data_IF_252023603914
#
_entry.id   IF_252023603914
#
_cell.length_a   1.000
_cell.length_b   1.000
_cell.length_c   1.000
_cell.angle_alpha   90.00
_cell.angle_beta   90.00
_cell.angle_gamma   90.00
#
_symmetry.space_group_name_H-M   'P 1'
#
loop_
_entity.id
_entity.type
_entity.pdbx_description
1 polymer ?
#
# COMPACT_ATOMS: atom_id res chain seq x y z
N UNK A 1 14.96 -15.78 21.45
CA UNK A 1 14.26 -15.79 20.25
C UNK A 1 14.66 -15.29 19.02
N UNK A 2 14.70 -16.32 17.95
CA UNK A 2 15.34 -15.99 17.06
C UNK A 2 15.08 -14.47 16.18
N UNK A 3 16.88 -13.97 15.58
CA UNK A 3 16.30 -12.84 14.62
C UNK A 3 15.39 -12.96 13.85
N UNK A 4 15.50 -11.54 12.93
CA UNK A 4 14.88 -11.77 11.78
C UNK A 4 16.14 -12.16 10.66
N UNK A 5 17.13 -12.18 10.46
CA UNK A 5 17.96 -12.88 9.89
C UNK A 5 18.53 -14.49 9.79
N UNK A 6 17.95 -14.65 11.42
CA UNK A 6 17.96 -16.11 11.29
C UNK A 6 16.95 -16.88 10.84
N UNK A 7 15.29 -16.35 10.70
CA UNK A 7 14.71 -16.73 9.70
C UNK A 7 14.59 -16.60 8.18
N UNK A 8 15.13 -15.35 7.91
CA UNK A 8 15.62 -14.84 6.75
C UNK A 8 16.78 -16.33 6.19
N UNK A 9 17.39 -17.11 6.56
CA UNK A 9 18.60 -18.02 6.81
C UNK A 9 17.94 -19.04 6.69
N UNK A 10 17.26 -19.66 7.62
CA UNK A 10 16.49 -21.09 7.68
C UNK A 10 15.44 -21.14 6.53
N UNK A 11 14.71 -19.88 6.61
CA UNK A 11 13.55 -19.68 5.09
C UNK A 11 13.47 -18.99 4.33
N UNK A 12 14.48 -18.97 3.36
CA UNK A 12 14.80 -17.46 2.31
C UNK A 12 13.49 -17.78 1.53
N UNK A 13 12.65 -18.57 1.09
CA UNK A 13 11.55 -18.86 0.41
C UNK A 13 10.54 -17.60 0.78
N UNK A 14 10.24 -17.94 2.14
CA UNK A 14 9.27 -16.99 3.06
C UNK A 14 9.52 -15.13 2.40
N UNK A 15 10.71 -15.09 2.31
CA UNK A 15 10.63 -13.98 1.87
C UNK A 15 11.07 -13.45 0.62
N UNK A 16 10.76 -14.40 -0.61
CA UNK A 16 10.07 -13.78 -2.14
C UNK A 16 9.06 -14.00 -2.14
N UNK A 17 8.56 -13.08 -3.06
CA UNK A 17 6.99 -12.82 -3.54
C UNK A 17 6.37 -14.13 -3.42
N UNK A 18 6.75 -14.93 -4.37
CA UNK A 18 6.01 -16.10 -4.42
C UNK A 18 5.95 -17.39 -3.36
N UNK A 19 6.86 -17.05 -2.52
CA UNK A 19 7.03 -18.32 -1.67
C UNK A 19 5.81 -17.51 -0.21
N UNK A 20 5.91 -15.75 -0.34
CA UNK A 20 4.75 -15.54 1.16
C UNK A 20 3.95 -15.39 0.20
N UNK A 21 3.31 -15.53 -1.04
CA UNK A 21 1.87 -15.99 -1.63
C UNK A 21 1.53 -16.85 -1.40
N UNK A 22 2.62 -17.80 -1.67
CA UNK A 22 2.36 -19.45 -1.57
C UNK A 22 2.05 -19.72 0.05
N UNK A 23 2.59 -19.78 0.35
CA UNK A 23 2.50 -19.34 2.61
C UNK A 23 1.23 -19.04 2.79
N UNK A 24 1.17 -17.44 2.59
CA UNK A 24 -0.16 -16.60 2.80
C UNK A 24 -1.29 -17.56 2.23
N UNK A 25 -1.28 -18.57 0.96
CA UNK A 25 -1.95 -19.02 0.59
C UNK A 25 -2.81 -20.37 1.10
N UNK A 26 -1.15 -21.39 2.06
CA UNK A 26 -1.39 -22.36 2.73
C UNK A 26 -2.12 -22.29 3.63
N UNK A 27 -1.82 -21.22 5.05
CA UNK A 27 -2.35 -20.95 6.24
C UNK A 27 -3.83 -20.26 5.95
N UNK A 28 -4.56 -19.36 4.84
CA UNK A 28 -5.50 -18.68 5.19
C UNK A 28 -6.42 -19.39 4.02
N UNK A 29 -5.92 -19.91 2.61
CA UNK A 29 -7.01 -20.68 2.06
C UNK A 29 -7.11 -19.65 0.38
N UNK A 30 -6.90 -18.54 0.79
CA UNK A 30 -7.08 -16.95 -0.19
C UNK A 30 -5.82 -16.90 -1.32
N UNK A 31 -6.07 -16.64 -2.41
CA UNK A 31 -5.31 -16.69 -3.54
C UNK A 31 -5.34 -15.06 -3.08
N UNK A 32 -4.42 -14.41 -3.04
CA UNK A 32 -3.92 -13.40 -2.88
C UNK A 32 -4.14 -12.51 -4.12
N UNK A 33 -4.27 -12.71 -5.06
CA UNK A 33 -3.81 -11.97 -6.98
C UNK A 33 -5.24 -12.58 -7.39
N UNK A 34 -5.97 -13.32 -6.98
CA UNK A 34 -7.36 -13.56 -7.61
C UNK A 34 -8.21 -12.98 -6.84
N UNK A 35 -8.24 -12.69 -5.46
CA UNK A 35 -9.32 -11.81 -4.18
C UNK A 35 -8.50 -10.58 -4.52
N UNK A 36 -7.27 -9.98 -5.06
CA UNK A 36 -7.12 -9.01 -4.98
C UNK A 36 -7.66 -8.07 -6.33
N UNK A 37 -7.51 -9.00 -7.53
CA UNK A 37 -8.83 -8.59 -8.38
C UNK A 37 -9.65 -8.48 -8.89
N UNK A 38 -10.88 -9.11 -7.86
CA UNK A 38 -12.17 -9.37 -7.26
C UNK A 38 -12.40 -8.17 -6.58
N UNK A 39 -11.44 -7.67 -5.46
CA UNK A 39 -11.63 -6.27 -5.15
C UNK A 39 -11.58 -5.25 -5.50
N UNK A 40 -10.56 -5.25 -6.31
CA UNK A 40 -10.40 -4.29 -7.17
C UNK A 40 -11.78 -3.82 -8.45
N UNK A 41 -12.06 -5.20 -8.82
CA UNK A 41 -13.32 -5.39 -9.84
C UNK A 41 -14.44 -4.45 -8.89
N UNK A 42 -14.21 -4.81 -7.55
CA UNK A 42 -15.70 -4.72 -6.74
C UNK A 42 -15.72 -3.67 -5.71
N UNK A 43 -14.99 -3.72 -5.12
CA UNK A 43 -15.23 -2.60 -3.70
C UNK A 43 -14.28 -1.76 -3.70
N UNK A 44 -12.86 -1.92 -4.40
CA UNK A 44 -12.80 -0.72 -4.74
C UNK A 44 -13.31 0.55 -5.72
N UNK A 45 -13.88 0.05 -6.83
CA UNK A 45 -15.05 0.75 -7.72
C UNK A 45 -15.44 1.10 -7.15
N UNK A 46 -16.73 0.49 -5.98
CA UNK A 46 -17.66 1.08 -5.30
C UNK A 46 -16.94 2.23 -4.24
N UNK A 47 -15.63 2.21 -3.86
CA UNK A 47 -15.57 3.22 -2.88
C UNK A 47 -15.00 4.47 -3.53
N UNK A 48 -14.67 4.53 -4.81
CA UNK A 48 -14.35 5.69 -5.67
C UNK A 48 -15.54 5.97 -6.22
N UNK A 49 -16.72 5.55 -6.26
CA UNK A 49 -17.50 5.74 -6.69
C UNK A 49 -18.54 6.48 -5.20
N UNK A 50 -18.57 6.49 -4.38
CA UNK A 50 -18.58 6.86 -2.76
C UNK A 50 -18.48 7.81 -2.96
N UNK A 51 -17.01 8.26 -3.11
CA UNK A 51 -16.21 9.49 -2.58
C UNK A 51 -16.62 10.25 -4.07
N UNK A 52 -17.21 10.37 -5.07
CA UNK A 52 -17.53 10.88 -6.60
C UNK A 52 -18.76 11.27 -5.85
N UNK A 53 -19.39 10.64 -5.22
CA UNK A 53 -21.21 11.66 -5.06
C UNK A 53 -20.84 11.87 -3.76
N UNK A 54 -19.74 11.81 -2.41
CA UNK A 54 -20.17 12.24 -1.41
C UNK A 54 -18.94 14.01 -2.31
N UNK A 55 -19.56 15.05 -1.88
CA UNK A 55 -19.25 16.41 -2.64
C UNK A 55 -17.88 16.32 -2.01
N UNK A 56 -16.61 16.54 -2.93
CA UNK A 56 -15.22 16.33 -1.90
C UNK A 56 -14.80 17.52 -2.40
N UNK A 57 -14.47 18.25 -2.16
CA UNK A 57 -13.72 20.13 -2.63
C UNK A 57 -12.60 20.02 -3.33
N UNK A 58 -12.33 20.57 -4.49
CA UNK A 58 -11.41 19.95 -5.53
C UNK A 58 -10.01 20.38 -4.94
N UNK A 59 -9.87 21.68 -3.58
CA UNK A 59 -8.89 21.86 -3.35
C UNK A 59 -8.28 20.75 -2.13
N UNK A 60 -8.80 20.24 -1.73
CA UNK A 60 -8.80 19.13 -0.83
C UNK A 60 -7.87 18.13 -1.34
N UNK A 61 -7.07 17.43 -0.49
CA UNK A 61 -6.09 16.27 -0.88
C UNK A 61 -7.09 15.00 -0.84
N UNK A 62 -8.38 14.36 -0.88
CA UNK A 62 -9.29 13.75 -1.69
C UNK A 62 -9.61 14.34 -2.91
N UNK A 63 -9.57 15.60 -3.01
CA UNK A 63 -10.33 16.44 -4.64
C UNK A 63 -9.05 16.19 -5.54
N UNK A 64 -8.29 16.15 -5.37
CA UNK A 64 -6.52 15.82 -5.65
C UNK A 64 -6.24 14.48 -6.06
N UNK A 65 -6.61 13.47 -5.68
CA UNK A 65 -7.06 12.15 -5.75
C UNK A 65 -8.00 11.91 -6.43
N UNK A 66 -9.35 12.13 -6.51
CA UNK A 66 -10.24 12.19 -7.50
C UNK A 66 -10.01 12.68 -8.71
N UNK A 67 -9.19 13.71 -8.83
CA UNK A 67 -9.12 14.45 -10.26
C UNK A 67 -7.63 13.42 -10.76
N UNK A 68 -6.92 13.09 -10.24
CA UNK A 68 -5.90 12.42 -10.97
C UNK A 68 -6.05 10.75 -11.46
N UNK A 69 -6.88 10.34 -10.25
CA UNK A 69 -8.25 9.07 -10.58
C UNK A 69 -8.70 9.48 -12.30
N UNK A 70 -9.41 10.13 -11.95
CA UNK A 70 -10.37 10.50 -13.61
C UNK A 70 -9.42 10.62 -14.69
N UNK A 71 -8.06 11.28 -14.61
CA UNK A 71 -7.25 11.51 -15.63
C UNK A 71 -6.48 10.22 -15.53
N UNK A 72 -6.73 8.96 -15.64
CA UNK A 72 -6.55 7.38 -15.82
C UNK A 72 -5.09 7.22 -14.67
N UNK A 73 -4.95 7.65 -13.43
CA UNK A 73 -4.51 6.83 -12.31
C UNK A 73 -5.09 6.06 -12.10
N UNK A 74 -4.04 5.18 -10.98
CA UNK A 74 -4.26 3.63 -10.89
C UNK A 74 -5.40 3.74 -9.56
N UNK A 75 -6.72 3.09 -10.30
CA UNK A 75 -8.26 2.94 -9.57
C UNK A 75 -8.14 2.20 -7.92
N UNK A 76 -6.66 1.63 -7.96
CA UNK A 76 -6.67 1.09 -6.16
C UNK A 76 -5.77 1.80 -5.49
N UNK A 77 -4.51 1.95 -6.11
CA UNK A 77 -4.24 3.34 -5.32
C UNK A 77 -5.21 4.34 -4.89
N UNK A 78 -5.90 4.84 -5.51
CA UNK A 78 -6.26 5.81 -5.63
C UNK A 78 -7.77 5.57 -4.61
N UNK A 79 -8.03 3.82 -4.62
CA UNK A 79 -8.96 3.77 -3.13
C UNK A 79 -7.92 4.02 -2.14
N UNK A 80 -6.83 3.07 -1.64
CA UNK A 80 -6.76 3.14 -0.99
C UNK A 80 -6.59 4.82 -0.03
N UNK A 81 -5.71 5.22 -0.99
CA UNK A 81 -5.46 6.83 -0.58
C UNK A 81 -6.76 7.54 -0.02
N UNK A 82 -7.80 6.84 -0.86
CA UNK A 82 -9.18 8.18 -0.47
C UNK A 82 -9.73 6.98 1.06
N UNK A 83 -9.44 6.28 1.17
CA UNK A 83 -9.58 5.66 2.79
C UNK A 83 -9.27 5.93 3.88
N UNK A 84 -7.85 6.04 3.40
CA UNK A 84 -6.18 6.79 4.21
C UNK A 84 -7.27 8.43 4.72
N UNK A 85 -7.14 8.88 3.47
CA UNK A 85 -7.86 10.39 3.89
C UNK A 85 -9.26 10.35 4.49
N UNK A 86 -10.05 9.85 4.14
CA UNK A 86 -11.58 9.93 5.01
C UNK A 86 -11.43 9.24 6.31
N UNK A 87 -10.33 8.30 6.87
CA UNK A 87 -10.24 8.05 8.18
C UNK A 87 -9.02 8.73 9.18
N UNK A 88 -8.68 9.77 8.32
CA UNK A 88 -7.39 10.49 9.00
C UNK A 88 -6.39 9.61 9.38
N UNK A 89 -6.02 8.72 8.72
CA UNK A 89 -5.20 8.54 9.02
C UNK A 89 -3.84 9.16 8.71
N UNK A 90 -2.69 8.59 9.84
CA UNK A 90 -1.47 9.49 9.97
C UNK A 90 -0.46 9.07 8.59
N UNK A 91 -0.29 9.53 7.52
CA UNK A 91 0.47 8.95 6.16
C UNK A 91 1.54 9.26 6.63
N UNK A 92 2.15 10.47 7.76
CA UNK A 92 3.50 10.35 7.46
C UNK A 92 4.14 9.08 8.30
N UNK A 93 3.46 8.54 9.01
CA UNK A 93 3.90 7.08 9.87
C UNK A 93 3.57 5.81 8.71
N UNK A 94 2.81 5.93 7.92
CA UNK A 94 2.49 4.70 6.70
C UNK A 94 3.36 4.64 5.73
N UNK A 95 3.62 6.13 5.39
CA UNK A 95 4.46 6.49 3.88
C UNK A 95 6.18 7.15 4.41
N UNK A 96 7.10 6.46 4.17
CA UNK A 96 8.33 6.91 4.37
C UNK A 96 8.90 7.58 3.01
N UNK A 97 8.99 8.98 2.84
CA UNK A 97 9.39 9.71 1.10
C UNK A 97 10.72 9.52 1.71
N UNK A 98 11.57 9.20 0.48
CA UNK A 98 13.36 8.83 -0.09
C UNK A 98 13.49 9.82 -1.05
N UNK A 99 14.81 9.75 -0.95
CA UNK A 99 15.46 10.77 -2.17
C UNK A 99 14.43 10.14 -3.55
N UNK A 100 14.44 10.86 -4.58
CA UNK A 100 13.68 9.83 -6.02
C UNK A 100 14.98 8.85 -6.81
N UNK A 101 16.19 9.02 -5.93
CA UNK A 101 17.40 8.01 -6.48
C UNK A 101 17.76 7.03 -5.23
N UNK A 102 17.14 7.12 -4.19
CA UNK A 102 17.49 6.03 -3.22
C UNK A 102 17.13 4.67 -3.74
N UNK A 103 17.75 3.65 -3.40
CA UNK A 103 18.10 2.35 -3.61
C UNK A 103 17.76 1.51 -2.11
N UNK A 104 17.37 0.30 -1.80
CA UNK A 104 17.02 0.23 -0.70
C UNK A 104 18.02 -0.35 -0.03
N UNK A 105 19.29 -0.07 -0.47
CA UNK A 105 20.61 -0.04 0.60
C UNK A 105 20.78 1.30 1.36
N UNK A 106 20.24 2.81 0.68
CA UNK A 106 20.58 3.54 0.56
C UNK A 106 19.60 4.11 1.83
N UNK A 107 18.38 3.42 2.31
CA UNK A 107 17.59 3.83 3.74
C UNK A 107 18.05 3.32 4.59
N UNK A 108 18.49 4.39 5.49
CA UNK A 108 18.76 4.11 7.18
C UNK A 108 17.55 3.90 7.86
N UNK A 109 17.88 2.58 7.99
CA UNK A 109 16.50 1.47 8.64
C UNK A 109 16.57 1.96 9.95
N UNK A 110 17.63 2.81 10.47
CA UNK A 110 17.48 3.46 12.08
C UNK A 110 16.30 4.36 12.18
N UNK A 111 15.94 5.11 11.15
CA UNK A 111 15.13 6.41 10.80
C UNK A 111 13.61 5.72 10.36
N UNK A 112 13.59 4.28 10.36
CA UNK A 112 12.40 3.85 10.14
C UNK A 112 11.39 3.61 11.23
N UNK A 113 10.24 3.92 10.94
CA UNK A 113 8.95 3.46 12.23
C UNK A 113 9.07 2.04 12.51
N UNK A 114 8.90 1.81 13.89
CA UNK A 114 9.02 0.61 14.78
C UNK A 114 7.41 -0.25 14.13
N UNK A 115 6.28 0.43 13.37
CA UNK A 115 5.23 -0.21 12.55
C UNK A 115 5.46 -0.26 11.08
N UNK A 116 5.20 -1.27 10.82
CA UNK A 116 5.29 -1.49 9.38
C UNK A 116 4.79 -0.08 8.51
N UNK A 117 5.56 -0.13 7.39
CA UNK A 117 5.51 1.63 6.65
C UNK A 117 6.26 0.97 5.46
N UNK A 118 5.57 2.06 4.11
CA UNK A 118 5.89 1.80 2.74
C UNK A 118 7.14 2.97 2.94
N UNK A 119 8.47 2.06 1.96
CA UNK A 119 9.28 3.39 1.92
C UNK A 119 8.68 3.21 0.07
N UNK A 120 8.66 4.99 0.35
CA UNK A 120 8.39 5.73 -1.11
C UNK A 120 9.47 6.43 -2.18
N UNK A 121 9.82 6.72 -3.73
CA UNK A 121 10.43 7.24 -3.74
C UNK A 121 9.59 7.87 -4.71
N UNK A 122 9.43 9.57 -4.32
CA UNK A 122 7.90 9.91 -4.93
C UNK A 122 7.01 10.33 -3.59
N UNK A 123 6.83 11.95 -3.41
CA UNK A 123 5.44 12.13 -2.55
C UNK A 123 4.19 12.21 -2.94
N UNK A 124 3.89 10.62 -2.51
CA UNK A 124 2.03 10.56 -2.52
C UNK A 124 1.52 11.95 -2.08
#
# INVERSE_FOLDING_TARGET
MKTTEDVVKEWPFLFQETGTKLHFRELTGIQIDDAFEESTATKFKRILRYFQFVHTEPSSRAGTIMIQTLAGGDEACAAVLMLLDHFKEQRDKMFVNVDDTAIARDVDKTKLPWTPCIVVCENL
#
